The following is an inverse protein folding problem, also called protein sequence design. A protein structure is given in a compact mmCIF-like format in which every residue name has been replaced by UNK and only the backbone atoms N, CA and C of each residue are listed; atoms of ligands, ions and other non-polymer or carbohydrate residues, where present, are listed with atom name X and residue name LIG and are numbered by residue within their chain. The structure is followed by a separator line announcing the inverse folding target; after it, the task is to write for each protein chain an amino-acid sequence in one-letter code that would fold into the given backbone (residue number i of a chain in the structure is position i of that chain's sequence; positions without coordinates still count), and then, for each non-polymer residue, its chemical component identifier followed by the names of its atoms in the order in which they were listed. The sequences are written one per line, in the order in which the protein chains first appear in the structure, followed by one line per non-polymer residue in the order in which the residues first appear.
data_IF_394414851535
#
_entry.id   IF_394414851535
#
_cell.length_a   1.000
_cell.length_b   1.000
_cell.length_c   1.000
_cell.angle_alpha   90.00
_cell.angle_beta   90.00
_cell.angle_gamma   90.00
#
_symmetry.space_group_name_H-M   'P 1'
#
loop_
_entity.id
_entity.type
_entity.pdbx_description
1 polymer ?
#
# COMPACT_ATOMS: atom_id res chain seq x y z
N UNK A 1 -30.94 27.54 -0.47
CA UNK A 1 -30.18 26.89 -0.37
C UNK A 1 -28.60 27.61 -1.37
N UNK A 2 -28.89 28.76 -0.40
CA UNK A 2 -27.22 29.29 -0.73
C UNK A 2 -26.06 29.10 0.38
N UNK A 3 -26.55 28.80 1.61
CA UNK A 3 -25.87 28.79 2.54
C UNK A 3 -24.97 27.67 3.13
N UNK A 4 -25.64 26.51 2.31
CA UNK A 4 -24.75 25.24 3.09
C UNK A 4 -23.87 25.39 2.20
N UNK A 5 -23.46 25.74 1.07
CA UNK A 5 -22.27 25.72 -0.09
C UNK A 5 -21.03 26.49 1.10
N UNK A 6 -21.09 27.84 1.69
CA UNK A 6 -20.38 28.67 1.85
C UNK A 6 -20.25 27.89 3.62
N UNK A 7 -21.14 27.26 4.25
CA UNK A 7 -21.09 26.57 5.52
C UNK A 7 -19.94 25.53 4.94
N UNK A 8 -19.37 24.75 4.00
CA UNK A 8 -19.06 23.50 3.51
C UNK A 8 -17.60 24.14 3.19
N UNK A 9 -17.51 25.07 2.28
CA UNK A 9 -16.09 26.40 2.31
C UNK A 9 -15.19 26.60 3.35
N UNK A 10 -15.96 26.71 4.17
CA UNK A 10 -15.70 27.53 5.53
C UNK A 10 -15.23 26.64 6.77
N UNK A 11 -15.71 24.93 6.54
CA UNK A 11 -15.12 24.18 6.94
C UNK A 11 -14.13 23.40 6.58
N UNK A 12 -14.10 23.09 4.78
CA UNK A 12 -12.79 22.99 3.95
C UNK A 12 -11.68 24.17 5.05
N UNK A 13 -11.95 25.62 4.67
CA UNK A 13 -10.86 26.51 4.74
C UNK A 13 -10.21 26.10 6.36
N UNK A 14 -10.83 26.04 7.44
CA UNK A 14 -10.62 26.11 8.79
C UNK A 14 -9.67 24.72 9.25
N UNK A 15 -9.73 23.70 8.02
CA UNK A 15 -8.94 22.48 9.01
C UNK A 15 -7.76 22.09 8.01
N UNK A 16 -7.43 23.12 7.13
CA UNK A 16 -5.70 23.60 6.42
C UNK A 16 -4.94 24.15 7.44
N UNK A 17 -5.41 24.55 8.53
CA UNK A 17 -4.92 25.55 9.22
C UNK A 17 -4.43 24.68 10.37
N UNK A 18 -4.60 23.60 10.58
CA UNK A 18 -4.32 22.90 11.94
C UNK A 18 -3.08 21.80 11.91
N UNK A 19 -2.08 22.65 11.99
CA UNK A 19 -0.65 21.92 12.73
C UNK A 19 -1.07 20.88 13.73
N UNK A 20 -0.35 19.34 13.56
CA UNK A 20 -0.21 18.52 14.59
C UNK A 20 -1.14 18.04 15.35
N UNK A 21 -1.73 16.58 14.90
CA UNK A 21 -1.47 15.23 15.54
C UNK A 21 -2.94 15.37 16.26
N UNK A 22 -4.01 15.23 16.16
CA UNK A 22 -5.26 14.70 16.80
C UNK A 22 -6.02 13.79 15.66
N UNK A 23 -5.80 12.51 16.24
CA UNK A 23 -6.86 11.88 16.27
C UNK A 23 -8.56 11.64 15.47
N UNK A 24 -7.85 11.12 13.97
CA UNK A 24 -9.41 10.31 13.78
C UNK A 24 -10.07 9.52 14.31
N UNK A 25 -11.09 10.06 14.94
CA UNK A 25 -11.94 9.24 16.01
C UNK A 25 -13.19 8.51 15.04
N UNK A 26 -13.41 7.36 15.23
CA UNK A 26 -14.29 6.07 14.66
C UNK A 26 -15.25 6.20 14.11
N UNK A 27 -16.00 7.55 14.55
CA UNK A 27 -17.41 7.71 14.01
C UNK A 27 -17.61 8.82 12.68
N UNK A 28 -16.80 9.45 12.05
CA UNK A 28 -16.88 10.29 10.75
C UNK A 28 -16.16 9.60 9.53
N UNK A 29 -16.11 8.23 9.68
CA UNK A 29 -15.72 7.74 8.43
C UNK A 29 -16.92 7.33 7.28
N UNK A 30 -18.23 7.79 7.92
CA UNK A 30 -19.13 7.49 7.08
C UNK A 30 -19.68 8.10 6.05
N UNK A 31 -18.60 8.89 5.76
CA UNK A 31 -18.73 10.14 4.51
C UNK A 31 -17.96 10.13 3.52
N UNK A 32 -16.77 8.94 4.14
CA UNK A 32 -15.48 9.26 2.47
C UNK A 32 -15.56 7.66 2.62
N UNK A 33 -15.26 8.01 0.70
CA UNK A 33 -14.31 6.47 0.58
C UNK A 33 -13.49 5.89 0.74
N UNK A 34 -12.84 4.40 1.13
CA UNK A 34 -12.00 4.13 2.12
C UNK A 34 -11.13 4.22 1.16
N UNK A 35 -10.73 4.77 0.24
CA UNK A 35 -9.40 4.88 -1.16
C UNK A 35 -9.36 6.62 -0.83
N UNK A 36 -9.98 7.03 -0.24
CA UNK A 36 -9.59 8.72 0.01
C UNK A 36 -8.96 9.10 0.84
N UNK A 37 -9.03 8.65 2.07
CA UNK A 37 -7.85 8.22 3.39
C UNK A 37 -7.11 7.79 2.87
N UNK A 38 -6.36 7.25 2.36
CA UNK A 38 -5.39 6.37 2.24
C UNK A 38 -4.70 7.21 1.56
N UNK A 39 -5.25 7.93 -0.30
CA UNK A 39 -4.66 8.85 -0.90
C UNK A 39 -4.20 10.09 -0.08
N UNK A 40 -4.91 10.44 0.43
CA UNK A 40 -4.40 11.63 1.52
C UNK A 40 -3.06 12.03 2.25
N UNK A 41 -2.93 10.90 2.96
CA UNK A 41 -1.92 9.90 3.25
C UNK A 41 -1.17 9.60 2.95
N UNK A 42 -0.80 9.36 1.69
CA UNK A 42 0.51 8.33 0.85
C UNK A 42 0.74 9.84 -0.04
N UNK A 43 -0.17 11.17 -0.15
CA UNK A 43 0.31 12.50 -0.81
C UNK A 43 1.10 13.25 0.17
N UNK A 44 0.69 13.35 1.41
CA UNK A 44 1.45 14.14 2.54
C UNK A 44 2.71 13.12 2.93
N UNK A 45 2.84 12.19 2.64
CA UNK A 45 3.74 10.90 2.94
C UNK A 45 4.02 10.71 4.34
N UNK A 46 2.77 10.52 4.99
CA UNK A 46 2.76 10.42 6.61
C UNK A 46 2.02 8.79 6.67
N UNK A 47 3.61 8.32 6.46
CA UNK A 47 3.65 6.46 6.29
C UNK A 47 3.09 6.23 7.88
N UNK A 48 3.53 6.98 8.87
CA UNK A 48 2.79 6.62 9.89
C UNK A 48 1.36 6.45 10.22
N UNK A 49 1.03 7.69 9.77
CA UNK A 49 -0.75 7.19 9.62
C UNK A 49 -1.13 6.47 9.29
N UNK A 50 -0.83 6.58 7.97
CA UNK A 50 -1.45 5.52 6.80
C UNK A 50 -0.82 4.03 7.57
N UNK A 51 -0.22 3.62 8.31
CA UNK A 51 0.01 2.45 8.41
C UNK A 51 -1.08 2.00 9.80
N UNK A 52 -1.21 3.20 11.19
CA UNK A 52 -2.20 2.77 11.65
C UNK A 52 -3.60 3.22 11.14
N UNK A 53 -4.15 3.49 9.96
CA UNK A 53 -5.43 3.39 9.17
C UNK A 53 -5.19 1.92 8.81
N UNK A 54 -4.26 2.09 8.38
CA UNK A 54 -4.27 0.61 7.46
C UNK A 54 -4.49 -0.80 8.33
N UNK A 55 -3.59 -0.48 9.85
CA UNK A 55 -3.78 -1.67 10.87
C UNK A 55 -5.49 -2.08 11.26
N UNK A 56 -5.82 -0.81 11.48
CA UNK A 56 -7.54 -0.87 12.13
C UNK A 56 -8.39 -1.55 10.97
N UNK A 57 -8.29 -1.12 9.88
CA UNK A 57 -8.71 -1.73 8.49
C UNK A 57 -8.85 -3.50 8.57
N UNK A 58 -7.55 -3.41 9.12
CA UNK A 58 -6.71 -5.12 8.40
C UNK A 58 -7.31 -5.81 9.59
N UNK A 59 -7.88 -5.34 10.85
CA UNK A 59 -8.54 -5.83 12.24
C UNK A 59 -9.94 -6.32 11.71
N UNK A 60 -10.77 -4.95 10.78
CA UNK A 60 -11.94 -5.17 10.54
C UNK A 60 -12.37 -6.46 9.64
N UNK A 61 -11.66 -6.33 8.95
CA UNK A 61 -11.48 -7.43 7.41
C UNK A 61 -9.88 -8.18 7.52
N UNK A 62 -10.06 -8.83 8.10
CA UNK A 62 -8.51 -9.84 8.17
C UNK A 62 -8.66 -11.40 7.53
N UNK A 63 -9.28 -11.00 6.40
CA UNK A 63 -9.21 -12.32 5.63
C UNK A 63 -9.43 -11.63 4.60
N UNK A 64 -9.55 -10.22 3.89
CA UNK A 64 -9.41 -9.35 3.13
C UNK A 64 -7.95 -9.12 2.53
N UNK A 65 -7.57 -9.81 1.17
CA UNK A 65 -6.38 -9.60 0.54
C UNK A 65 -5.93 -8.41 0.21
N UNK A 66 -6.51 -7.50 -0.31
CA UNK A 66 -6.95 -6.06 -0.59
C UNK A 66 -6.53 -5.25 1.40
N UNK A 67 -7.36 -5.73 2.10
CA UNK A 67 -6.90 -4.91 3.48
C UNK A 67 -5.12 -5.72 3.50
N UNK A 68 -5.03 -6.83 3.65
CA UNK A 68 -3.39 -7.44 3.62
C UNK A 68 -2.70 -6.55 3.00
N UNK A 69 -3.12 -6.42 1.66
CA UNK A 69 -2.02 -5.75 0.79
C UNK A 69 -1.34 -4.29 1.22
N UNK A 70 -2.59 -3.38 1.59
CA UNK A 70 -2.45 -2.23 1.97
C UNK A 70 -1.62 -2.15 3.04
N UNK A 71 -1.80 -2.95 4.38
CA UNK A 71 -1.02 -2.93 5.40
C UNK A 71 0.45 -3.60 4.97
N UNK A 72 0.81 -4.49 4.22
CA UNK A 72 2.04 -5.00 3.80
C UNK A 72 2.33 -3.70 3.25
N UNK A 73 1.57 -2.97 2.17
CA UNK A 73 2.22 -1.86 1.58
C UNK A 73 2.52 -0.61 2.72
N UNK A 74 2.05 -0.63 3.49
CA UNK A 74 2.06 0.53 4.75
C UNK A 74 2.99 0.07 5.65
N UNK A 75 3.67 -1.25 6.10
CA UNK A 75 4.68 -1.41 6.40
C UNK A 75 5.87 -1.57 5.62
N UNK A 76 6.31 -1.32 4.55
CA UNK A 76 7.14 -1.50 3.40
C UNK A 76 7.40 -0.14 3.50
N UNK A 77 6.41 1.07 3.75
CA UNK A 77 6.94 2.85 3.55
C UNK A 77 7.60 3.61 5.10
N UNK A 78 7.07 2.07 5.77
CA UNK A 78 7.34 2.94 7.01
C UNK A 78 8.78 2.20 7.18
N UNK A 79 9.25 1.23 6.47
CA UNK A 79 10.87 0.66 6.90
C UNK A 79 10.75 -0.61 7.64
N UNK A 80 9.50 -1.27 8.06
CA UNK A 80 9.06 -2.12 8.68
C UNK A 80 9.08 -3.20 7.90
N UNK A 81 10.00 -4.05 7.18
CA UNK A 81 10.11 -5.20 5.90
C UNK A 81 10.29 -6.37 6.44
N UNK A 82 10.90 -6.67 8.05
CA UNK A 82 10.23 -8.25 8.22
C UNK A 82 9.07 -8.28 8.81
N UNK A 83 8.39 -7.03 9.42
CA UNK A 83 6.65 -7.39 9.50
C UNK A 83 6.15 -7.27 8.31
N UNK A 84 6.50 -6.92 7.15
CA UNK A 84 5.43 -6.53 6.33
C UNK A 84 5.75 -8.16 5.59
N UNK A 85 6.80 -8.89 5.43
CA UNK A 85 7.30 -10.28 5.08
C UNK A 85 6.43 -11.10 5.79
N UNK A 86 6.44 -10.80 7.54
CA UNK A 86 5.99 -11.81 8.61
C UNK A 86 4.15 -11.80 7.97
N UNK A 87 3.91 -10.46 8.02
CA UNK A 87 2.09 -10.39 7.56
C UNK A 87 1.75 -11.53 6.59
N UNK A 88 2.42 -11.37 5.40
CA UNK A 88 2.15 -11.67 3.92
C UNK A 88 2.19 -13.07 4.04
N UNK A 89 3.41 -13.62 4.96
CA UNK A 89 3.75 -14.96 4.44
C UNK A 89 2.42 -16.03 5.31
N UNK A 90 1.91 -15.28 6.03
CA UNK A 90 0.87 -16.80 6.87
C UNK A 90 -0.43 -16.65 5.56
N UNK A 91 -0.36 -15.56 4.91
CA UNK A 91 -1.59 -15.76 3.67
C UNK A 91 -0.97 -16.02 2.23
N UNK A 92 0.09 -15.88 1.94
CA UNK A 92 0.78 -16.82 0.78
C UNK A 92 0.72 -17.63 1.03
N UNK A 93 0.56 -18.77 1.97
CA UNK A 93 0.41 -20.27 1.86
C UNK A 93 -0.50 -20.72 1.78
N UNK A 94 -2.03 -19.92 1.07
CA UNK A 94 -3.43 -19.75 1.19
C UNK A 94 -3.15 -19.46 -0.34
N UNK A 95 -2.75 -18.31 -0.42
CA UNK A 95 -2.71 -17.88 -1.85
C UNK A 95 -1.36 -17.45 -2.73
N UNK A 96 -0.89 -18.30 -2.54
CA UNK A 96 0.40 -18.48 -3.49
C UNK A 96 0.81 -17.60 -5.00
N UNK A 97 -0.24 -17.67 -5.42
CA UNK A 97 0.05 -16.67 -7.05
C UNK A 97 -0.68 -15.82 -6.68
N UNK A 98 -1.03 -15.15 -5.52
CA UNK A 98 -1.50 -13.61 -5.48
C UNK A 98 -0.48 -12.44 -5.66
N UNK A 99 -0.34 -11.81 -6.67
CA UNK A 99 0.47 -11.01 -7.22
C UNK A 99 0.74 -9.96 -6.15
N UNK A 100 -0.60 -9.14 -5.49
CA UNK A 100 -0.74 -8.21 -4.46
C UNK A 100 1.14 -8.59 -3.16
N UNK A 101 0.37 -10.13 -3.01
CA UNK A 101 1.11 -10.69 -2.06
C UNK A 101 2.73 -10.75 -2.18
N UNK A 102 3.18 -11.32 -3.37
CA UNK A 102 4.44 -11.47 -4.37
C UNK A 102 5.46 -10.51 -4.27
N UNK A 103 4.35 -8.48 -4.56
CA UNK A 103 4.81 -8.00 -4.66
C UNK A 103 5.45 -7.05 -3.24
N UNK A 104 4.63 -7.11 -2.18
CA UNK A 104 5.10 -6.73 -1.34
C UNK A 104 6.48 -7.95 -0.56
N UNK A 105 6.22 -8.86 -0.53
CA UNK A 105 7.43 -9.93 -0.05
C UNK A 105 8.49 -9.50 -0.85
N UNK A 106 8.36 -9.39 -2.12
CA UNK A 106 9.74 -8.56 -2.71
C UNK A 106 10.24 -7.17 -2.65
N UNK A 107 9.22 -6.63 -2.36
CA UNK A 107 9.76 -5.06 -1.95
C UNK A 107 10.25 -5.14 -1.02
N UNK A 108 9.94 -5.71 0.21
CA UNK A 108 10.79 -5.93 1.24
C UNK A 108 11.80 -6.11 1.51
N UNK A 109 11.77 -7.98 0.56
CA UNK A 109 13.15 -8.09 0.38
C UNK A 109 14.17 -7.33 -0.50
N UNK A 110 13.61 -6.86 -1.41
CA UNK A 110 14.80 -5.73 -2.06
C UNK A 110 15.40 -4.95 -0.90
N UNK A 111 14.38 -3.89 -0.57
CA UNK A 111 14.71 -2.96 0.26
C UNK A 111 15.81 -3.58 1.76
N UNK A 112 15.69 -4.85 2.31
CA UNK A 112 16.62 -5.59 3.08
C UNK A 112 17.79 -5.80 2.37
N UNK A 113 18.07 -5.28 0.75
CA UNK A 113 19.17 -5.90 0.02
C UNK A 113 19.33 -7.66 -0.25
N UNK A 114 18.26 -8.48 0.07
CA UNK A 114 18.10 -9.30 -0.18
C UNK A 114 17.81 -9.60 -1.81
N UNK A 115 17.72 -10.82 -1.99
CA UNK A 115 17.02 -11.11 -3.51
C UNK A 115 15.92 -12.07 -3.65
N UNK A 116 15.10 -12.42 -4.60
CA UNK A 116 13.99 -12.85 -4.56
C UNK A 116 14.28 -14.37 -3.41
N UNK A 117 15.56 -14.95 -3.54
CA UNK A 117 15.22 -16.09 -3.01
C UNK A 117 15.92 -15.68 -1.39
N UNK A 118 15.68 -14.55 -0.51
CA UNK A 118 15.63 -14.61 0.34
C UNK A 118 14.42 -14.83 1.38
N UNK A 119 13.05 -15.78 0.57
CA UNK A 119 12.20 -16.41 1.47
C UNK A 119 11.41 -17.29 0.58
N UNK A 120 11.01 -18.24 1.31
CA UNK A 120 10.53 -19.53 1.05
C UNK A 120 9.37 -19.60 0.21
N UNK A 121 9.27 -19.43 -1.49
CA UNK A 121 8.09 -19.49 -2.18
C UNK A 121 7.70 -20.71 -2.41
N UNK A 122 6.23 -20.84 -2.40
CA UNK A 122 5.71 -21.89 -2.58
C UNK A 122 6.08 -22.44 -4.48
N UNK A 123 5.51 -21.10 -5.18
CA UNK A 123 5.56 -21.17 -6.52
C UNK A 123 6.70 -19.59 -6.22
N UNK A 124 7.77 -20.16 -6.81
CA UNK A 124 9.05 -19.15 -6.93
C UNK A 124 8.64 -17.97 -8.01
N UNK A 125 8.25 -16.27 -7.50
CA UNK A 125 7.97 -15.75 -8.86
C UNK A 125 8.84 -15.49 -9.85
N UNK A 126 8.58 -15.09 -10.91
CA UNK A 126 9.53 -14.75 -12.20
C UNK A 126 10.27 -13.13 -11.84
N UNK A 127 11.15 -12.95 -11.58
CA UNK A 127 12.10 -11.59 -11.49
C UNK A 127 12.20 -11.49 -12.84
N UNK A 128 11.62 -10.16 -13.55
CA UNK A 128 11.90 -9.74 -14.69
C UNK A 128 13.38 -8.67 -14.05
N UNK A 129 14.81 -9.20 -14.56
CA UNK A 129 16.06 -7.63 -14.72
C UNK A 129 15.94 -6.96 -15.84
N UNK A 130 15.97 -5.90 -15.88
CA UNK A 130 16.16 -5.30 -17.11
C UNK A 130 18.19 -5.61 -17.34
N UNK A 131 17.93 -6.48 -18.59
CA UNK A 131 18.78 -6.83 -19.36
C UNK A 131 19.32 -6.60 -20.66
N UNK A 132 20.14 -6.80 -21.31
CA UNK A 132 20.68 -6.65 -22.73
C UNK A 132 19.46 -7.64 -23.24
N UNK A 133 19.21 -8.68 -23.04
CA UNK A 133 17.93 -9.87 -23.34
C UNK A 133 16.74 -9.06 -23.14
N UNK A 134 16.16 -8.55 -22.18
CA UNK A 134 14.78 -7.76 -22.24
C UNK A 134 14.57 -6.55 -23.00
N UNK A 135 15.83 -5.44 -22.97
CA UNK A 135 16.16 -4.54 -23.82
C UNK A 135 16.06 -4.82 -25.42
N UNK A 136 16.43 -5.33 -25.70
CA UNK A 136 16.05 -6.07 -27.02
C UNK A 136 14.88 -6.18 -27.99
N UNK A 137 14.26 -7.47 -26.37
CA UNK A 137 12.90 -7.73 -26.62
C UNK A 137 12.09 -6.45 -27.06
N UNK A 138 12.38 -5.46 -25.89
CA UNK A 138 11.57 -4.72 -26.11
C UNK A 138 11.75 -3.49 -27.59
N UNK A 139 12.94 -3.26 -27.78
CA UNK A 139 13.19 -2.82 -29.28
C UNK A 139 12.63 -3.46 -30.48
N UNK A 140 13.02 -5.06 -30.09
CA UNK A 140 12.76 -5.35 -31.58
C UNK A 140 11.00 -5.67 -31.83
N UNK A 141 10.18 -5.29 -30.79
CA UNK A 141 8.84 -5.51 -30.99
C UNK A 141 8.54 -3.89 -31.28
N UNK A 142 9.16 -2.97 -31.16
CA UNK A 142 8.74 -1.51 -31.81
C UNK A 142 9.35 -1.09 -32.60
N UNK A 143 10.25 -2.09 -33.81
CA UNK A 143 10.27 -1.55 -34.90
C UNK A 143 10.08 -2.72 -35.91
N UNK A 144 8.93 -3.60 -35.46
CA UNK A 144 8.66 -4.73 -36.08
C UNK A 144 6.77 -4.38 -36.37
N UNK A 145 6.17 -3.14 -36.45
CA UNK A 145 4.99 -2.71 -36.93
C UNK A 145 5.09 -1.64 -37.57
#
# INVERSE_FOLDING_TARGET
MQDDKELKSKIIKSRYDLTESEVYDDDDYDEFEDWEVGYDLLEKKDYKALLRYRERRAERYSDDSDALYHLGEAYVLNGEFEKAIQLISVHHEQEPDNPNFIHIILDALFALGKSENGFKWINKPKVLRMGREILNKCYDNYFTR
#
